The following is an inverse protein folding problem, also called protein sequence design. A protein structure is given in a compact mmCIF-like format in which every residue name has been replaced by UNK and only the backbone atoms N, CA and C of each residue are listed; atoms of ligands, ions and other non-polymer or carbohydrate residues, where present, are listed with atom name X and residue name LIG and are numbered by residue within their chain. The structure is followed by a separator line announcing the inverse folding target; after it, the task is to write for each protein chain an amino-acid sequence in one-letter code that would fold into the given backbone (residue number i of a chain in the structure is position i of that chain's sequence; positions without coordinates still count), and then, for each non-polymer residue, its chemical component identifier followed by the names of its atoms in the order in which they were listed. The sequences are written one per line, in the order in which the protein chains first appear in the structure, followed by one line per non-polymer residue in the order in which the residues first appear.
data_IF_225008709761
#
_entry.id   IF_225008709761
#
_cell.length_a   1.000
_cell.length_b   1.000
_cell.length_c   1.000
_cell.angle_alpha   90.00
_cell.angle_beta   90.00
_cell.angle_gamma   90.00
#
_symmetry.space_group_name_H-M   'P 1'
#
loop_
_entity.id
_entity.type
_entity.pdbx_description
1 polymer ?
#
# COMPACT_ATOMS: atom_id res chain seq x y z
N UNK A 1 22.04 -11.26 20.10
CA UNK A 1 20.68 -11.23 20.45
C UNK A 1 19.65 -11.76 19.61
N UNK A 2 18.93 -12.13 19.86
CA UNK A 2 17.81 -13.17 19.78
C UNK A 2 16.65 -12.48 18.65
N UNK A 3 16.68 -13.45 17.63
CA UNK A 3 15.67 -12.86 16.26
C UNK A 3 14.60 -13.09 16.50
N UNK A 4 13.36 -12.61 16.96
CA UNK A 4 12.28 -12.95 16.76
C UNK A 4 11.29 -12.41 15.83
N UNK A 5 10.16 -13.64 15.04
CA UNK A 5 9.74 -13.88 14.25
C UNK A 5 8.44 -13.97 14.92
N UNK A 6 7.28 -12.75 14.03
CA UNK A 6 6.09 -13.44 13.88
C UNK A 6 5.04 -12.44 14.24
N UNK A 7 4.18 -12.38 13.52
CA UNK A 7 3.03 -11.26 13.18
C UNK A 7 2.27 -10.86 12.05
N UNK A 8 1.75 -12.04 11.13
CA UNK A 8 1.10 -11.83 10.04
C UNK A 8 -0.48 -12.00 10.34
N UNK A 9 -0.86 -10.51 10.44
CA UNK A 9 -2.86 -10.36 10.52
C UNK A 9 -2.89 -10.84 8.91
N UNK A 10 -3.40 -12.09 9.13
CA UNK A 10 -4.45 -12.10 7.96
C UNK A 10 -5.66 -12.02 7.93
N UNK A 11 -6.15 -10.67 7.19
CA UNK A 11 -7.58 -9.74 7.05
C UNK A 11 -8.25 -10.48 6.14
N UNK A 12 -9.79 -11.07 6.35
CA UNK A 12 -10.90 -11.00 5.62
C UNK A 12 -10.97 -10.44 4.12
N UNK A 13 -10.80 -10.78 2.84
CA UNK A 13 -10.74 -9.83 1.17
C UNK A 13 -12.59 -9.54 1.11
N UNK A 14 -13.25 -9.00 1.43
CA UNK A 14 -14.57 -8.26 0.52
C UNK A 14 -13.98 -7.36 -0.70
N UNK A 15 -14.71 -8.40 -1.68
CA UNK A 15 -14.01 -7.35 -2.91
C UNK A 15 -14.82 -6.27 -3.95
N UNK A 16 -14.63 -5.73 -4.49
CA UNK A 16 -14.77 -4.47 -4.90
C UNK A 16 -13.57 -3.62 -5.82
N UNK A 17 -13.54 -4.46 -7.12
CA UNK A 17 -12.45 -4.26 -8.18
C UNK A 17 -12.85 -3.48 -9.11
N UNK A 18 -12.02 -2.05 -9.56
CA UNK A 18 -12.03 -1.24 -10.76
C UNK A 18 -11.39 -1.72 -11.75
N UNK A 19 -10.99 -2.63 -12.43
CA UNK A 19 -10.17 -3.09 -13.83
C UNK A 19 -10.28 -1.58 -14.98
N UNK A 20 -9.57 -1.46 -15.67
CA UNK A 20 -9.18 -0.92 -16.74
C UNK A 20 -8.58 -1.24 -17.72
N UNK A 21 -9.24 -2.78 -18.00
CA UNK A 21 -8.45 -3.74 -19.22
C UNK A 21 -9.53 -3.23 -20.31
N UNK A 22 -8.20 -2.75 -21.46
CA UNK A 22 -8.87 -2.06 -23.06
C UNK A 22 -8.75 -3.65 -23.58
N UNK A 23 -10.18 -4.09 -23.95
CA UNK A 23 -10.11 -5.17 -24.88
C UNK A 23 -10.34 -5.17 -26.10
N UNK A 24 -9.54 -5.00 -27.08
CA UNK A 24 -9.79 -5.25 -28.55
C UNK A 24 -9.43 -6.43 -28.60
N UNK A 25 -10.53 -7.44 -29.42
CA UNK A 25 -11.33 -8.41 -29.75
C UNK A 25 -10.69 -9.06 -30.86
N UNK A 26 -9.85 -9.40 -31.46
CA UNK A 26 -9.79 -10.27 -32.86
C UNK A 26 -9.67 -11.38 -33.26
N UNK A 27 -10.17 -12.11 -34.23
CA UNK A 27 -10.27 -13.57 -34.42
C UNK A 27 -9.00 -13.90 -35.21
N UNK A 28 -8.72 -15.23 -34.49
CA UNK A 28 -8.25 -16.53 -35.16
C UNK A 28 -7.62 -16.28 -36.47
N UNK A 29 -6.05 -16.75 -36.68
CA UNK A 29 -5.49 -17.65 -37.50
C UNK A 29 -3.85 -17.46 -36.81
N UNK A 30 -3.13 -19.24 -36.45
CA UNK A 30 -1.97 -19.30 -36.40
C UNK A 30 -1.10 -18.65 -35.47
N UNK A 31 -0.70 -17.88 -34.10
CA UNK A 31 0.03 -17.38 -33.61
C UNK A 31 1.12 -17.78 -32.82
N UNK A 32 2.23 -17.88 -32.72
CA UNK A 32 2.97 -17.83 -31.58
C UNK A 32 2.13 -17.35 -30.28
N UNK A 33 2.08 -17.78 -29.33
CA UNK A 33 1.27 -17.49 -28.11
C UNK A 33 2.19 -16.88 -27.54
N UNK A 34 2.25 -15.16 -27.72
CA UNK A 34 2.46 -14.25 -27.07
C UNK A 34 1.58 -13.80 -26.15
N UNK A 35 2.25 -14.28 -25.14
CA UNK A 35 1.26 -13.98 -24.02
C UNK A 35 1.57 -12.65 -24.01
N UNK A 36 0.12 -12.28 -23.85
CA UNK A 36 0.52 -10.60 -23.81
C UNK A 36 0.80 -10.01 -22.33
N UNK A 37 1.75 -8.96 -22.39
CA UNK A 37 2.49 -8.50 -21.19
C UNK A 37 1.51 -7.89 -20.33
N UNK A 38 1.42 -8.67 -18.91
CA UNK A 38 0.96 -8.13 -17.93
C UNK A 38 1.27 -7.05 -17.24
N UNK A 39 1.57 -5.70 -17.68
CA UNK A 39 1.57 -4.60 -17.23
C UNK A 39 0.95 -4.15 -16.20
N UNK A 40 1.90 -4.04 -14.91
CA UNK A 40 1.19 -3.46 -13.60
C UNK A 40 1.63 -1.61 -14.12
N UNK A 41 0.66 -1.18 -14.25
CA UNK A 41 1.16 0.40 -14.22
C UNK A 41 0.31 0.83 -13.09
N UNK A 42 -0.74 0.91 -12.76
CA UNK A 42 -1.45 1.44 -11.86
C UNK A 42 -2.40 0.57 -10.60
N UNK A 43 -2.08 0.61 -9.78
CA UNK A 43 -2.75 -0.29 -8.74
C UNK A 43 -3.67 0.72 -7.63
N UNK A 44 -5.14 0.57 -7.12
CA UNK A 44 -5.71 0.84 -6.21
C UNK A 44 -5.80 -0.05 -5.17
N UNK A 45 -5.61 0.12 -3.78
CA UNK A 45 -6.17 -0.83 -2.88
C UNK A 45 -6.85 0.38 -1.89
N UNK A 46 -8.36 -0.35 -1.18
CA UNK A 46 -8.72 0.48 -0.44
C UNK A 46 -9.41 -1.11 0.87
N UNK A 47 -9.43 -0.29 2.23
CA UNK A 47 -10.35 -0.75 3.49
C UNK A 47 -11.19 0.06 3.88
N UNK A 48 -12.58 -0.23 3.48
CA UNK A 48 -13.23 0.36 4.15
C UNK A 48 -13.48 0.19 5.48
N UNK A 49 -14.56 0.87 6.20
CA UNK A 49 -14.40 1.29 7.55
C UNK A 49 -15.52 0.08 8.24
N UNK A 50 -16.12 -0.64 7.48
CA UNK A 50 -16.98 -2.05 7.79
C UNK A 50 -16.17 -2.77 8.12
N UNK A 51 -14.73 -3.12 8.07
CA UNK A 51 -14.29 -4.50 7.94
C UNK A 51 -13.08 -4.52 9.50
N UNK A 52 -13.11 -3.30 10.51
CA UNK A 52 -11.68 -3.29 11.07
C UNK A 52 -12.81 -2.98 12.25
N UNK A 53 -13.12 -3.72 13.64
CA UNK A 53 -13.42 -2.98 14.99
C UNK A 53 -12.03 -2.89 15.39
N UNK A 54 -11.71 -1.72 14.70
CA UNK A 54 -10.21 -1.11 16.29
C UNK A 54 -10.82 -0.85 17.56
N UNK A 55 -10.05 -1.18 18.48
CA UNK A 55 -10.39 -0.56 20.08
C UNK A 55 -10.64 0.90 19.67
N UNK A 56 -11.86 1.06 20.83
CA UNK A 56 -12.01 1.93 21.35
C UNK A 56 -10.75 3.30 21.68
N UNK A 57 -10.20 3.43 21.00
CA UNK A 57 -9.59 5.20 22.28
C UNK A 57 -10.33 6.22 21.90
N UNK A 58 -10.79 6.38 23.08
CA UNK A 58 -11.79 8.00 23.61
C UNK A 58 -11.45 8.67 22.69
N UNK A 59 -11.32 9.04 22.05
CA UNK A 59 -10.98 10.78 21.04
C UNK A 59 -12.66 11.58 21.71
N UNK A 60 -11.91 12.10 22.92
CA UNK A 60 -12.63 13.83 23.32
C UNK A 60 -12.15 14.59 22.33
N UNK A 61 -13.53 14.37 21.04
CA UNK A 61 -13.25 15.19 19.88
C UNK A 61 -14.51 14.90 18.93
N UNK A 62 -15.26 15.69 19.17
CA UNK A 62 -16.39 16.28 18.00
C UNK A 62 -16.31 15.96 16.81
N UNK A 63 -16.76 14.97 15.96
CA UNK A 63 -16.43 15.07 14.19
C UNK A 63 -17.30 14.06 14.27
N UNK A 64 -18.73 14.23 13.61
CA UNK A 64 -19.73 13.79 12.96
C UNK A 64 -19.28 13.55 11.77
N UNK A 65 -18.51 13.47 10.74
CA UNK A 65 -17.38 13.47 9.61
C UNK A 65 -17.11 12.41 9.56
N UNK A 66 -16.60 11.57 10.16
CA UNK A 66 -15.72 10.49 9.66
C UNK A 66 -16.22 9.18 9.11
N UNK A 67 -17.54 8.76 9.42
CA UNK A 67 -17.96 7.50 8.99
C UNK A 67 -17.94 6.91 8.01
N UNK A 68 -18.20 7.93 6.60
CA UNK A 68 -18.17 6.84 6.07
C UNK A 68 -16.80 6.92 4.95
N UNK A 69 -15.21 7.29 5.69
CA UNK A 69 -13.78 6.97 4.71
C UNK A 69 -13.82 6.11 4.93
N UNK A 70 -12.72 5.67 4.20
CA UNK A 70 -12.21 4.01 4.37
C UNK A 70 -11.02 4.66 5.12
N UNK A 71 -10.89 3.25 5.91
CA UNK A 71 -9.20 2.92 6.98
C UNK A 71 -8.16 3.52 6.24
N UNK A 72 -8.14 2.83 4.71
CA UNK A 72 -7.01 2.48 4.18
C UNK A 72 -7.34 2.90 2.59
N UNK A 73 -6.77 3.88 1.91
CA UNK A 73 -6.95 3.68 0.70
C UNK A 73 -5.50 3.94 -0.15
N UNK A 74 -4.84 3.45 -0.87
CA UNK A 74 -3.61 3.32 -1.53
C UNK A 74 -3.46 3.55 -3.12
N UNK A 75 -2.65 4.05 -3.55
CA UNK A 75 -2.79 4.39 -4.96
C UNK A 75 -1.82 4.53 -5.60
N UNK A 76 -0.62 3.39 -6.42
CA UNK A 76 0.12 3.38 -6.69
C UNK A 76 0.44 3.82 -8.55
N UNK A 77 1.41 4.83 -8.78
CA UNK A 77 1.34 4.79 -10.10
C UNK A 77 3.14 4.13 -10.94
N UNK A 78 2.81 3.16 -10.92
CA UNK A 78 4.30 2.62 -11.52
C UNK A 78 4.60 3.08 -12.80
N UNK A 79 3.86 3.80 -13.49
CA UNK A 79 4.29 4.75 -14.90
C UNK A 79 4.79 5.95 -14.30
N UNK A 80 3.83 6.78 -14.29
CA UNK A 80 4.69 8.08 -13.29
C UNK A 80 5.30 8.13 -12.29
N UNK A 81 5.50 6.80 -11.38
CA UNK A 81 6.39 7.41 -10.16
C UNK A 81 6.02 7.73 -9.09
N UNK A 82 4.21 7.23 -9.11
CA UNK A 82 3.75 7.95 -7.92
C UNK A 82 3.58 6.98 -7.13
N UNK A 83 3.35 7.43 -5.45
CA UNK A 83 2.37 6.80 -4.36
C UNK A 83 1.69 7.38 -3.67
N UNK A 84 0.46 6.89 -3.19
CA UNK A 84 -0.39 8.28 -2.33
C UNK A 84 -0.85 6.91 -1.63
N UNK A 85 -0.97 6.87 -0.25
CA UNK A 85 -1.45 6.84 1.02
C UNK A 85 -2.39 7.75 1.54
N UNK A 86 -3.20 6.95 1.94
CA UNK A 86 -4.69 7.96 3.15
C UNK A 86 -4.93 6.64 3.97
N UNK A 87 -4.97 7.19 5.28
CA UNK A 87 -5.26 6.10 6.36
C UNK A 87 -6.20 6.93 6.94
N UNK A 88 -6.55 6.30 8.09
CA UNK A 88 -7.24 6.91 9.24
C UNK A 88 -5.99 6.10 10.14
N UNK A 89 -6.15 7.08 11.23
CA UNK A 89 -4.57 7.55 12.30
C UNK A 89 -4.72 6.33 13.48
N UNK A 90 -5.87 6.11 13.76
CA UNK A 90 -5.53 5.10 14.60
C UNK A 90 -5.54 3.40 13.65
N UNK A 91 -5.75 3.47 12.67
CA UNK A 91 -5.75 2.44 11.85
C UNK A 91 -4.50 2.00 11.44
N UNK A 92 -3.46 3.29 10.90
CA UNK A 92 -2.30 3.52 10.70
C UNK A 92 -1.14 3.16 12.05
N UNK A 93 -1.84 4.06 13.39
CA UNK A 93 -1.02 3.12 14.65
C UNK A 93 -0.87 2.22 14.50
N UNK A 94 -2.10 1.17 14.89
CA UNK A 94 -2.02 -0.03 14.54
C UNK A 94 -1.42 -1.09 13.68
N UNK A 95 -1.23 -0.28 12.57
CA UNK A 95 -0.84 -1.53 11.16
C UNK A 95 0.67 -1.28 11.28
N UNK A 96 1.03 -0.55 12.31
CA UNK A 96 2.55 -0.20 12.15
C UNK A 96 3.32 -0.40 13.60
N UNK A 97 4.30 -0.90 13.76
CA UNK A 97 5.02 -1.19 14.74
C UNK A 97 5.83 -0.19 15.87
N UNK A 98 4.36 1.08 15.71
CA UNK A 98 4.75 2.06 16.69
C UNK A 98 5.14 1.57 18.07
N UNK A 99 6.13 2.16 19.27
CA UNK A 99 5.52 2.85 20.23
C UNK A 99 4.46 3.90 20.24
N UNK A 100 3.38 4.13 20.94
CA UNK A 100 2.35 5.13 20.91
C UNK A 100 2.90 6.21 21.13
N UNK A 101 4.30 7.00 21.37
CA UNK A 101 4.71 7.65 22.34
C UNK A 101 5.28 8.90 21.49
N UNK A 102 5.78 8.38 20.22
CA UNK A 102 6.21 9.14 18.97
C UNK A 102 4.91 9.93 18.08
N UNK A 103 3.64 9.51 18.39
CA UNK A 103 2.41 9.89 17.99
C UNK A 103 1.97 10.37 18.48
N UNK A 104 2.09 10.97 19.56
CA UNK A 104 1.22 11.29 20.92
C UNK A 104 1.15 12.73 20.45
N UNK A 105 0.29 13.78 19.39
CA UNK A 105 0.06 14.75 19.23
C UNK A 105 -1.61 14.89 19.04
N UNK A 106 -1.99 16.43 18.86
CA UNK A 106 -2.95 16.87 18.01
C UNK A 106 -3.18 16.49 16.79
N UNK A 107 -3.32 15.08 16.10
CA UNK A 107 -2.99 14.69 14.60
C UNK A 107 -4.66 15.11 14.49
N UNK A 108 -4.63 14.92 12.92
CA UNK A 108 -6.11 15.06 12.73
C UNK A 108 -6.52 13.35 12.07
N UNK A 109 -7.48 13.45 12.54
CA UNK A 109 -8.26 11.88 12.12
C UNK A 109 -7.35 10.94 10.73
N UNK A 110 -6.54 11.79 10.11
CA UNK A 110 -5.98 11.01 8.97
C UNK A 110 -4.56 11.38 8.95
N UNK A 111 -3.97 10.63 8.04
CA UNK A 111 -2.69 10.69 7.46
C UNK A 111 -2.81 10.46 6.27
N UNK A 112 -1.74 11.47 5.34
CA UNK A 112 -1.72 11.58 3.72
C UNK A 112 0.13 11.05 3.60
N UNK A 113 0.17 10.25 2.94
CA UNK A 113 1.73 10.44 2.34
C UNK A 113 1.69 10.45 1.05
N UNK A 114 2.49 11.30 0.38
CA UNK A 114 2.67 11.48 -1.15
C UNK A 114 4.53 11.31 -1.48
N UNK A 115 4.33 10.27 -1.77
CA UNK A 115 6.01 9.91 -2.42
C UNK A 115 5.93 9.45 -3.98
N UNK A 116 7.62 9.63 -4.42
CA UNK A 116 8.02 9.29 -5.66
C UNK A 116 8.82 8.05 -5.75
N UNK A 117 8.54 6.89 -6.61
CA UNK A 117 8.63 6.20 -7.29
C UNK A 117 9.70 5.74 -7.95
N UNK A 118 11.19 5.16 -7.37
CA UNK A 118 12.38 5.57 -8.16
C UNK A 118 12.75 4.14 -9.02
N UNK A 119 13.52 4.19 -10.46
CA UNK A 119 13.02 4.53 -11.38
C UNK A 119 11.09 4.07 -11.66
N UNK A 120 10.56 5.25 -12.39
CA UNK A 120 9.20 5.30 -13.02
C UNK A 120 9.10 4.85 -13.73
N UNK A 121 8.74 3.26 -14.19
CA UNK A 121 8.30 2.03 -14.86
C UNK A 121 7.50 1.24 -14.71
N UNK A 122 6.49 1.08 -15.85
CA UNK A 122 5.52 0.03 -15.79
C UNK A 122 6.28 -1.89 -15.79
N UNK A 123 5.69 -1.94 -14.59
CA UNK A 123 6.09 -3.55 -14.22
C UNK A 123 5.37 -4.75 -15.13
N UNK A 124 6.47 -5.62 -15.52
CA UNK A 124 6.46 -6.62 -16.11
C UNK A 124 6.06 -7.81 -15.41
N UNK A 125 4.80 -8.29 -14.42
CA UNK A 125 4.44 -9.10 -13.79
C UNK A 125 4.70 -10.42 -14.60
N UNK A 126 4.73 -10.70 -16.05
CA UNK A 126 5.21 -12.10 -16.55
C UNK A 126 6.74 -12.39 -16.11
N UNK A 127 7.68 -11.25 -16.29
CA UNK A 127 9.15 -10.79 -16.24
C UNK A 127 9.09 -11.41 -14.67
N UNK A 128 9.96 -12.84 -14.55
CA UNK A 128 10.59 -13.52 -13.56
C UNK A 128 11.45 -12.59 -12.81
N UNK A 129 12.25 -11.63 -13.38
CA UNK A 129 12.91 -10.72 -13.14
C UNK A 129 12.47 -9.54 -11.94
N UNK A 130 11.45 -9.31 -11.97
CA UNK A 130 10.15 -8.21 -11.10
C UNK A 130 10.14 -8.98 -10.10
N UNK A 131 10.43 -10.35 -9.89
CA UNK A 131 10.12 -11.05 -8.26
C UNK A 131 11.68 -10.79 -7.30
N UNK A 132 10.88 -10.20 -6.39
CA UNK A 132 12.26 -9.32 -5.64
C UNK A 132 12.61 -7.71 -6.18
N UNK A 133 11.82 -7.22 -6.81
CA UNK A 133 12.07 -6.07 -7.31
C UNK A 133 12.18 -4.73 -6.58
N UNK A 134 13.35 -4.32 -5.86
CA UNK A 134 13.21 -3.39 -4.76
C UNK A 134 13.25 -2.23 -5.74
N UNK A 135 12.01 -0.72 -5.02
CA UNK A 135 12.08 0.47 -5.64
C UNK A 135 12.32 1.44 -4.77
N UNK A 136 13.35 2.63 -4.44
CA UNK A 136 13.24 3.14 -3.39
C UNK A 136 12.43 4.67 -3.71
N UNK A 137 11.97 5.34 -2.64
CA UNK A 137 10.82 5.44 -2.12
C UNK A 137 11.00 6.80 -1.30
N UNK A 138 10.46 8.46 -1.84
CA UNK A 138 11.19 9.78 -1.22
C UNK A 138 9.58 10.46 -1.28
N UNK A 139 9.67 11.01 -0.39
CA UNK A 139 8.22 11.94 -0.45
C UNK A 139 8.43 12.99 0.67
N UNK A 140 6.77 12.80 1.43
CA UNK A 140 6.13 13.54 2.53
C UNK A 140 5.10 12.73 3.46
N UNK A 141 5.07 12.84 4.68
CA UNK A 141 3.72 12.74 5.61
C UNK A 141 3.37 13.73 5.86
N UNK A 142 2.32 13.99 6.08
CA UNK A 142 1.07 14.85 6.32
C UNK A 142 0.15 14.54 7.70
N UNK A 143 0.08 14.73 8.75
CA UNK A 143 -0.84 14.53 9.44
C UNK A 143 -1.76 15.25 9.85
N UNK A 144 -1.93 16.46 9.46
CA UNK A 144 -2.84 17.26 9.83
C UNK A 144 -1.93 18.54 10.65
N UNK A 145 -1.21 18.04 11.53
CA UNK A 145 -0.46 18.91 12.32
C UNK A 145 1.02 19.49 11.77
N UNK A 146 1.47 18.28 10.94
CA UNK A 146 3.04 18.68 10.75
C UNK A 146 3.61 17.51 9.18
N UNK A 147 3.79 18.70 8.30
CA UNK A 147 4.62 17.99 7.16
C UNK A 147 5.73 17.40 7.25
N UNK A 148 6.48 16.28 7.08
CA UNK A 148 7.49 15.86 8.05
C UNK A 148 8.12 14.76 6.32
N UNK A 149 9.18 15.31 5.91
CA UNK A 149 9.88 14.41 4.78
C UNK A 149 10.06 12.58 5.03
N UNK A 150 9.58 11.96 4.11
CA UNK A 150 9.86 10.56 4.39
C UNK A 150 10.83 9.93 3.29
N UNK A 151 11.28 8.82 3.61
CA UNK A 151 12.43 7.88 2.62
C UNK A 151 11.66 6.49 2.58
N UNK A 152 12.16 5.00 2.02
CA UNK A 152 11.95 4.41 1.98
C UNK A 152 11.76 3.59 0.75
N UNK A 153 11.24 2.06 0.62
CA UNK A 153 11.80 1.45 -0.20
C UNK A 153 10.16 0.26 -0.66
N UNK A 154 9.97 0.52 -1.85
CA UNK A 154 8.64 -0.76 -2.17
C UNK A 154 9.20 -2.36 -2.45
N UNK A 155 9.07 -3.16 -2.26
CA UNK A 155 9.30 -4.26 -2.47
C UNK A 155 8.32 -5.24 -3.43
N UNK A 156 8.44 -5.93 -4.71
CA UNK A 156 7.35 -6.52 -5.50
C UNK A 156 8.05 -8.06 -5.33
N UNK A 157 7.35 -8.94 -4.72
CA UNK A 157 7.30 -10.09 -4.36
C UNK A 157 6.20 -11.44 -4.95
N UNK A 158 6.79 -12.15 -5.66
CA UNK A 158 5.79 -13.20 -6.13
C UNK A 158 5.55 -14.43 -5.13
N UNK A 159 4.75 -14.28 -5.09
CA UNK A 159 4.02 -15.20 -3.87
C UNK A 159 3.26 -16.59 -4.58
N UNK A 160 4.59 -17.75 -3.98
CA UNK A 160 4.70 -18.92 -4.36
C UNK A 160 3.74 -20.27 -4.17
N UNK A 161 2.77 -19.84 -3.39
CA UNK A 161 2.39 -20.63 -2.58
C UNK A 161 1.03 -20.98 -3.14
N UNK A 162 0.66 -20.55 -4.42
CA UNK A 162 -1.00 -20.55 -5.31
C UNK A 162 -0.49 -20.98 -6.27
N UNK A 163 -2.08 -21.87 -7.46
CA UNK A 163 -1.59 -21.97 -8.29
C UNK A 163 -1.73 -21.19 -9.20
N UNK A 164 -2.20 -19.60 -9.09
CA UNK A 164 -1.87 -18.36 -9.42
C UNK A 164 -1.33 -17.78 -8.91
N UNK A 165 -0.77 -16.67 -9.73
CA UNK A 165 0.87 -16.03 -9.59
C UNK A 165 -0.02 -14.67 -8.51
N UNK A 166 0.02 -15.03 -7.15
CA UNK A 166 -0.12 -13.84 -6.60
C UNK A 166 0.99 -12.91 -6.62
N UNK A 167 1.10 -11.34 -6.63
CA UNK A 167 1.62 -10.76 -6.53
C UNK A 167 1.57 -9.82 -4.88
N UNK A 168 2.80 -9.92 -4.29
CA UNK A 168 2.63 -8.99 -2.88
C UNK A 168 3.54 -7.46 -3.16
N UNK A 169 3.04 -6.61 -2.97
CA UNK A 169 3.42 -5.33 -3.14
C UNK A 169 3.91 -4.66 -1.26
N UNK A 170 4.74 -4.51 -0.82
CA UNK A 170 5.25 -4.44 0.62
C UNK A 170 6.20 -2.41 0.55
N UNK A 171 5.46 -1.80 1.30
CA UNK A 171 5.71 -0.61 1.24
C UNK A 171 6.29 -0.61 2.56
N UNK A 172 7.86 0.33 2.85
CA UNK A 172 8.58 0.42 4.35
C UNK A 172 9.03 2.46 3.67
N UNK A 173 8.37 2.64 5.04
CA UNK A 173 8.68 4.08 4.70
C UNK A 173 9.34 4.62 6.24
N UNK A 174 9.87 4.94 6.22
CA UNK A 174 10.88 6.09 7.84
C UNK A 174 10.37 7.00 7.58
N UNK A 175 9.93 8.22 8.59
CA UNK A 175 9.79 9.61 8.67
C UNK A 175 10.96 9.92 9.16
N UNK A 176 11.78 10.63 8.38
CA UNK A 176 13.16 11.23 8.29
C UNK A 176 13.19 12.54 9.80
N UNK A 177 12.14 12.87 10.61
CA UNK A 177 11.94 13.73 11.48
C UNK A 177 11.61 12.58 12.49
N UNK A 178 11.57 11.53 12.45
CA UNK A 178 11.24 10.95 13.71
C UNK A 178 12.09 9.58 13.85
N UNK A 179 13.04 9.58 14.28
CA UNK A 179 13.84 8.09 14.32
C UNK A 179 13.19 6.51 14.58
N UNK A 180 11.91 6.66 14.67
CA UNK A 180 11.07 5.52 15.08
C UNK A 180 9.78 5.18 14.34
N UNK A 181 9.88 5.28 13.51
CA UNK A 181 9.02 5.82 12.32
C UNK A 181 8.67 4.98 11.14
N UNK A 182 8.53 3.89 11.49
CA UNK A 182 8.29 2.91 10.23
C UNK A 182 7.21 2.01 9.71
N UNK A 183 6.27 2.73 8.79
CA UNK A 183 5.10 2.02 8.28
C UNK A 183 5.86 1.13 7.68
N UNK A 184 5.13 -0.18 7.81
CA UNK A 184 4.82 -1.56 6.69
C UNK A 184 3.00 -1.88 6.57
N UNK A 185 3.38 -1.89 5.03
CA UNK A 185 1.87 -1.91 4.85
C UNK A 185 2.00 -3.21 3.55
N UNK A 186 1.84 -4.21 3.41
CA UNK A 186 1.59 -5.15 2.59
C UNK A 186 -0.10 -5.11 1.89
N UNK A 187 0.30 -5.63 0.30
CA UNK A 187 -1.02 -5.55 -0.90
C UNK A 187 -1.11 -6.46 -1.43
N UNK A 188 -1.85 -7.49 -1.73
CA UNK A 188 -2.09 -8.49 -3.12
C UNK A 188 -2.56 -7.99 -3.70
N UNK A 189 -1.41 -8.63 -5.09
CA UNK A 189 -1.87 -7.86 -5.84
C UNK A 189 -2.44 -9.07 -7.17
N UNK A 190 -3.88 -9.05 -6.99
CA UNK A 190 -4.22 -10.09 -7.99
C UNK A 190 -4.72 -9.56 -9.84
N UNK A 191 -4.10 -10.49 -10.37
CA UNK A 191 -4.03 -11.06 -11.99
C UNK A 191 -5.34 -11.64 -12.67
#
# INVERSE_FOLDING_TARGET
MPCLTIGSAYLPIGKHFRYFLDVGLYQQSNILIMEKPLLLRQYEYEIPTSRVMLPAVTKEGNNNDTENQPLLKVFFDFKNGHLKIEADWQYMVFASKYSEEAWIGYHENRVSIDASIYPALSINLNDSTCDGLVLPLEGYIEDGAILSSCSGLLALDKISASYEPHWKITTYLCDLQFDNCELNVQFPVYV
#
